data_IF_586223561466
#
_entry.id   IF_586223561466
#
_cell.length_a   1.000
_cell.length_b   1.000
_cell.length_c   1.000
_cell.angle_alpha   90.00
_cell.angle_beta   90.00
_cell.angle_gamma   90.00
#
_symmetry.space_group_name_H-M   'P 1'
#
loop_
_entity.id
_entity.type
_entity.pdbx_description
1 polymer ?
#
# COMPACT_ATOMS: atom_id res chain seq x y z
N UNK A 1 -19.96 -17.22 4.22
CA UNK A 1 -19.87 -15.90 4.10
C UNK A 1 -18.40 -15.84 3.51
N UNK A 2 -18.70 -14.98 2.67
CA UNK A 2 -17.31 -14.15 2.00
C UNK A 2 -16.68 -13.68 2.90
N UNK A 3 -15.33 -13.50 2.99
CA UNK A 3 -14.56 -13.24 3.67
C UNK A 3 -13.21 -11.63 2.88
N UNK A 4 -12.87 -10.77 3.47
CA UNK A 4 -11.90 -9.89 2.74
C UNK A 4 -10.77 -9.71 3.76
N UNK A 5 -9.81 -10.25 3.85
CA UNK A 5 -8.50 -10.16 4.69
C UNK A 5 -7.60 -8.74 4.12
N UNK A 6 -7.07 -7.94 4.48
CA UNK A 6 -6.06 -6.88 4.25
C UNK A 6 -4.70 -7.14 5.47
N UNK A 7 -3.69 -7.58 4.31
CA UNK A 7 -2.39 -7.68 4.80
C UNK A 7 -1.52 -6.07 5.28
N UNK A 8 -1.23 -6.04 6.09
CA UNK A 8 -0.22 -4.42 6.67
C UNK A 8 1.25 -4.90 7.33
N UNK A 9 2.03 -4.21 6.83
CA UNK A 9 3.52 -4.12 7.46
C UNK A 9 4.12 -3.16 6.10
N UNK A 10 5.49 -3.03 6.61
CA UNK A 10 6.60 -2.74 5.96
C UNK A 10 7.19 -3.07 4.61
N UNK A 11 7.93 -2.48 4.04
CA UNK A 11 8.73 -3.29 2.78
C UNK A 11 9.65 -3.87 3.20
N UNK A 12 9.50 -4.98 2.34
CA UNK A 12 10.51 -5.99 3.29
C UNK A 12 9.58 -7.27 4.36
N UNK A 13 8.92 -7.02 4.92
CA UNK A 13 8.61 -7.38 6.09
C UNK A 13 8.05 -9.09 5.67
N UNK A 14 7.71 -9.43 4.57
CA UNK A 14 7.34 -10.64 4.00
C UNK A 14 5.48 -10.77 3.57
N UNK A 15 4.98 -10.07 3.04
CA UNK A 15 3.47 -9.48 3.30
C UNK A 15 3.19 -10.68 2.29
N UNK A 16 3.71 -10.54 0.80
CA UNK A 16 3.85 -11.16 -0.31
C UNK A 16 3.53 -12.55 0.09
N UNK A 17 4.83 -13.15 0.73
CA UNK A 17 5.04 -14.26 0.65
C UNK A 17 4.02 -14.93 1.92
N UNK A 18 3.21 -14.34 2.89
CA UNK A 18 2.22 -14.48 3.90
C UNK A 18 1.27 -14.50 3.21
N UNK A 19 0.73 -13.90 2.24
CA UNK A 19 -0.38 -13.91 1.53
C UNK A 19 -0.52 -15.27 0.54
N UNK A 20 0.49 -15.38 0.12
CA UNK A 20 0.21 -16.18 -1.07
C UNK A 20 0.15 -17.66 -0.67
N UNK A 21 1.01 -18.06 1.11
CA UNK A 21 0.56 -18.96 1.82
C UNK A 21 -0.72 -19.14 2.41
N UNK A 22 -1.13 -17.38 3.06
CA UNK A 22 -2.76 -18.51 2.95
C UNK A 22 -3.75 -18.32 2.39
N UNK A 23 -3.61 -17.75 1.05
CA UNK A 23 -4.27 -17.94 -0.02
C UNK A 23 -4.02 -19.46 -0.45
N UNK A 24 -3.04 -20.05 -0.49
CA UNK A 24 -2.89 -21.95 -0.99
C UNK A 24 -3.43 -22.00 0.22
N UNK A 25 -3.45 -22.33 1.22
CA UNK A 25 -4.02 -22.95 2.69
C UNK A 25 -5.14 -22.67 2.37
N UNK A 26 -5.62 -21.90 2.41
CA UNK A 26 -7.28 -21.74 2.21
C UNK A 26 -8.31 -21.88 1.43
N UNK A 27 -7.73 -22.07 0.13
CA UNK A 27 -7.91 -21.84 -1.12
C UNK A 27 -8.84 -20.41 -1.57
N UNK A 28 -7.96 -19.59 -1.12
CA UNK A 28 -8.35 -17.74 -1.07
C UNK A 28 -8.00 -17.33 -2.37
N UNK A 29 -8.78 -16.18 -2.90
CA UNK A 29 -8.05 -15.59 -3.51
C UNK A 29 -7.24 -14.22 -3.50
N UNK A 30 -5.75 -14.37 -3.74
CA UNK A 30 -4.89 -13.38 -3.31
C UNK A 30 -4.93 -12.42 -4.72
N UNK A 31 -4.46 -11.03 -4.04
CA UNK A 31 -4.83 -9.82 -4.54
C UNK A 31 -3.88 -9.07 -4.31
N UNK A 32 -2.33 -9.16 -5.12
CA UNK A 32 -1.55 -8.33 -4.96
C UNK A 32 -1.02 -7.13 -5.43
N UNK A 33 -0.70 -6.27 -4.49
CA UNK A 33 0.07 -5.05 -5.15
C UNK A 33 0.57 -4.93 -6.45
N UNK A 34 -0.15 -4.60 -7.54
CA UNK A 34 0.49 -4.88 -9.07
C UNK A 34 1.85 -4.04 -9.26
N UNK A 35 2.18 -4.53 -9.90
CA UNK A 35 4.02 -4.15 -10.54
C UNK A 35 3.29 -2.46 -11.65
N UNK A 36 3.24 -1.10 -10.79
CA UNK A 36 2.88 -0.24 -11.31
C UNK A 36 4.19 0.57 -11.52
N UNK A 37 4.28 0.71 -13.13
CA UNK A 37 5.14 1.63 -13.16
C UNK A 37 4.29 3.13 -13.15
N UNK A 38 4.82 3.73 -11.93
CA UNK A 38 4.48 4.96 -11.30
C UNK A 38 5.18 6.08 -11.97
N UNK A 39 4.71 6.58 -13.28
CA UNK A 39 5.22 7.16 -13.56
C UNK A 39 5.92 8.60 -13.00
N UNK A 40 5.64 8.96 -11.96
CA UNK A 40 6.25 9.76 -10.80
C UNK A 40 7.01 9.54 -10.06
N UNK A 41 7.57 8.13 -9.92
CA UNK A 41 8.70 7.03 -8.85
C UNK A 41 9.66 7.50 -8.99
N UNK A 42 10.32 7.96 -10.50
CA UNK A 42 11.64 8.21 -10.80
C UNK A 42 11.89 9.61 -10.43
N UNK A 43 11.00 10.67 -10.63
CA UNK A 43 10.79 12.10 -10.09
C UNK A 43 10.90 12.48 -8.74
N UNK A 44 9.71 11.66 -7.87
CA UNK A 44 10.00 11.66 -6.30
C UNK A 44 10.99 11.20 -6.05
N UNK A 45 12.33 10.22 -5.86
CA UNK A 45 13.20 9.80 -5.83
C UNK A 45 13.92 11.19 -5.52
N UNK A 46 14.03 11.74 -6.70
CA UNK A 46 14.73 13.01 -7.30
C UNK A 46 14.56 13.94 -6.50
N UNK A 47 13.42 14.22 -5.97
CA UNK A 47 12.67 15.79 -5.57
C UNK A 47 11.22 14.95 -4.50
N UNK A 48 11.53 14.38 -3.48
CA UNK A 48 9.79 14.01 -2.85
C UNK A 48 9.11 15.78 -2.62
N UNK A 49 9.95 16.47 -2.25
CA UNK A 49 9.21 17.74 -1.79
C UNK A 49 7.82 18.05 -3.23
N UNK A 50 8.61 17.95 -4.13
CA UNK A 50 7.65 18.35 -5.42
C UNK A 50 6.41 17.08 -5.97
N UNK A 51 7.12 16.02 -5.62
CA UNK A 51 6.36 15.08 -6.34
C UNK A 51 5.59 14.15 -5.44
N UNK A 52 5.75 14.34 -4.04
CA UNK A 52 4.96 13.24 -3.24
C UNK A 52 3.47 12.99 -3.26
N UNK A 53 3.43 14.37 -3.51
CA UNK A 53 1.74 14.48 -4.14
C UNK A 53 0.99 13.76 -5.06
N UNK A 54 1.90 14.06 -6.09
CA UNK A 54 1.69 13.30 -7.10
C UNK A 54 1.92 11.91 -7.11
N UNK A 55 2.62 11.76 -7.20
CA UNK A 55 3.24 9.63 -6.41
C UNK A 55 2.31 9.17 -5.70
N UNK A 56 1.65 9.98 -4.52
CA UNK A 56 0.37 9.46 -3.50
C UNK A 56 -0.86 9.35 -4.38
N UNK A 57 -1.25 10.62 -4.90
CA UNK A 57 -2.23 9.81 -5.60
C UNK A 57 -2.52 9.31 -6.49
N UNK A 58 -1.27 9.22 -7.35
CA UNK A 58 -1.57 7.96 -8.65
C UNK A 58 -1.72 6.45 -7.71
N UNK A 59 -1.28 6.25 -6.35
CA UNK A 59 -0.80 5.08 -5.45
C UNK A 59 -2.35 4.61 -5.48
N UNK A 60 -3.04 5.93 -4.53
CA UNK A 60 -4.09 6.08 -4.40
C UNK A 60 -5.08 5.81 -5.14
N UNK A 61 -5.46 6.10 -6.58
CA UNK A 61 -5.86 5.58 -7.42
C UNK A 61 -5.92 4.64 -7.83
N UNK A 62 -4.47 3.75 -7.60
CA UNK A 62 -4.28 2.20 -8.12
C UNK A 62 -5.16 1.60 -6.90
N UNK A 63 -5.00 1.77 -5.65
CA UNK A 63 -5.20 1.02 -4.87
C UNK A 63 -6.87 0.70 -4.95
N UNK A 64 -7.52 2.36 -4.78
CA UNK A 64 -8.89 1.90 -4.96
C UNK A 64 -9.65 1.44 -6.59
N UNK A 65 -9.21 1.20 -7.04
CA UNK A 65 -9.72 0.57 -8.30
C UNK A 65 -9.47 -1.37 -8.09
N UNK A 66 -8.12 -1.67 -7.51
CA UNK A 66 -7.72 -2.67 -6.75
C UNK A 66 -8.56 -3.64 -5.65
N UNK A 67 -9.34 -2.22 -4.88
CA UNK A 67 -10.42 -2.48 -3.79
C UNK A 67 -11.61 -2.74 -4.40
N UNK A 68 -12.22 -1.95 -5.05
CA UNK A 68 -13.16 -2.18 -6.11
C UNK A 68 -13.46 -3.18 -6.71
N UNK A 69 -12.30 -4.17 -7.45
CA UNK A 69 -12.30 -5.20 -8.06
C UNK A 69 -12.50 -5.81 -7.34
N UNK A 70 -11.29 -5.70 -6.32
CA UNK A 70 -11.39 -7.12 -4.98
C UNK A 70 -12.72 -7.33 -4.50
N UNK A 71 -13.68 -6.25 -4.45
CA UNK A 71 -14.76 -6.38 -3.50
C UNK A 71 -15.64 -6.97 -4.63
N UNK A 72 -15.65 -6.90 -5.68
CA UNK A 72 -16.49 -7.54 -6.95
C UNK A 72 -16.19 -8.99 -7.09
N UNK A 73 -15.07 -9.73 -6.68
CA UNK A 73 -14.71 -10.98 -6.90
C UNK A 73 -15.74 -11.85 -5.97
N UNK A 74 -15.61 -13.05 -6.17
CA UNK A 74 -16.87 -14.30 -5.89
C UNK A 74 -15.61 -14.97 -4.80
N UNK A 75 -16.13 -15.04 -3.57
CA UNK A 75 -15.37 -15.87 -2.63
C UNK A 75 -14.47 -15.03 -2.02
N UNK A 76 -13.62 -15.86 -0.71
CA UNK A 76 -12.84 -14.74 0.11
C UNK A 76 -11.14 -14.67 -0.72
N UNK A 77 -11.13 -13.51 -0.41
CA UNK A 77 -10.17 -12.84 -0.51
C UNK A 77 -8.93 -12.21 0.00
N UNK A 78 -7.48 -12.20 0.16
CA UNK A 78 -6.34 -11.70 0.91
C UNK A 78 -5.81 -10.73 -0.24
N UNK A 79 -5.85 -9.25 0.51
CA UNK A 79 -5.03 -8.54 -0.25
C UNK A 79 -3.77 -8.03 0.59
N UNK A 80 -2.81 -8.07 -0.37
CA UNK A 80 -1.28 -7.33 0.08
C UNK A 80 -1.18 -5.74 -0.09
N UNK A 81 -1.38 -5.43 0.85
CA UNK A 81 -1.32 -3.68 1.08
C UNK A 81 -2.56 -3.21 0.75
N UNK A 82 -3.23 -2.26 1.49
CA UNK A 82 -4.59 -1.79 1.29
C UNK A 82 -4.08 0.01 1.12
N UNK A 83 -5.69 0.45 0.52
CA UNK A 83 -5.44 1.72 0.19
C UNK A 83 -4.93 2.25 1.76
N UNK A 84 -5.70 1.72 3.09
CA UNK A 84 -5.57 2.31 4.17
C UNK A 84 -3.75 2.67 4.63
N UNK A 85 -2.68 1.85 4.31
CA UNK A 85 -1.64 2.26 4.34
C UNK A 85 -1.05 3.28 4.10
N UNK A 86 -1.60 3.55 2.33
CA UNK A 86 -1.01 4.82 1.52
C UNK A 86 -1.91 5.96 2.25
N UNK A 87 -2.65 5.89 2.64
CA UNK A 87 -3.24 7.17 3.39
C UNK A 87 -2.98 7.67 5.06
N UNK A 88 -2.55 6.71 5.62
CA UNK A 88 -2.38 6.76 7.24
C UNK A 88 -0.58 6.55 7.41
N UNK A 89 0.11 5.59 6.40
CA UNK A 89 1.28 5.58 6.56
C UNK A 89 2.19 5.97 5.76
N UNK A 90 1.68 6.35 4.56
CA UNK A 90 2.64 6.44 3.29
C UNK A 90 2.71 8.40 3.33
N UNK A 91 1.33 8.42 3.04
CA UNK A 91 0.93 10.05 2.92
C UNK A 91 1.28 10.94 4.51
N UNK A 92 1.27 9.91 5.38
CA UNK A 92 1.48 10.92 6.35
C UNK A 92 2.61 10.73 6.83
N UNK A 93 3.69 10.10 6.91
CA UNK A 93 4.67 10.15 6.95
C UNK A 93 5.55 10.82 6.19
N UNK A 94 5.05 10.98 5.10
CA UNK A 94 5.67 12.20 3.91
C UNK A 94 5.44 13.52 4.95
N UNK A 95 4.09 13.66 5.02
CA UNK A 95 3.83 15.28 5.43
C UNK A 95 4.42 15.18 6.68
N UNK A 96 4.53 14.30 7.52
CA UNK A 96 5.86 14.39 8.65
C UNK A 96 7.41 14.32 8.66
N UNK A 97 7.72 14.43 7.66
CA UNK A 97 8.58 15.13 7.51
C UNK A 97 8.97 15.47 5.90
N UNK A 98 8.35 16.83 6.30
CA UNK A 98 8.01 17.62 5.36
C UNK A 98 8.47 17.43 3.79
N UNK A 99 7.75 16.50 3.80
CA UNK A 99 8.12 15.73 1.81
C UNK A 99 6.82 16.14 1.53
N UNK A 100 5.89 16.63 2.33
CA UNK A 100 4.41 16.88 1.61
C UNK A 100 3.73 18.50 2.17
N UNK A 101 3.33 19.30 1.52
CA UNK A 101 3.27 20.34 1.71
C UNK A 101 1.82 20.15 3.13
N UNK A 102 1.47 21.17 3.91
CA UNK A 102 0.02 20.94 4.28
C UNK A 102 -1.10 21.04 3.08
N UNK A 103 -1.31 22.07 2.46
CA UNK A 103 -2.17 22.05 1.70
C UNK A 103 -2.12 20.96 0.77
N UNK A 104 -1.11 20.29 0.02
CA UNK A 104 -1.28 19.15 -0.64
C UNK A 104 -2.03 17.62 0.12
N UNK A 105 -1.39 17.56 1.60
CA UNK A 105 -1.70 16.90 2.95
C UNK A 105 -3.20 16.66 2.88
N UNK A 106 -3.65 18.04 2.98
CA UNK A 106 -5.24 18.45 3.68
C UNK A 106 -5.70 17.98 2.01
N UNK A 107 -5.92 18.44 0.74
CA UNK A 107 -6.41 17.46 -0.04
C UNK A 107 -6.16 16.67 -0.27
N UNK A 108 -4.77 15.75 -0.31
CA UNK A 108 -4.71 14.06 -0.21
C UNK A 108 -6.11 13.53 0.89
N UNK A 109 -5.49 13.99 2.14
CA UNK A 109 -6.72 13.48 2.70
C UNK A 109 -8.34 13.53 2.73
N UNK A 110 -8.84 14.77 2.09
CA UNK A 110 -10.28 14.85 1.80
C UNK A 110 -10.46 13.78 0.35
N UNK A 111 -9.74 13.83 -0.39
CA UNK A 111 -9.23 13.04 -1.76
C UNK A 111 -9.66 11.37 -1.06
N UNK A 112 -8.68 10.90 -0.02
CA UNK A 112 -9.23 9.79 0.72
C UNK A 112 -10.00 9.17 1.13
N UNK A 113 -10.13 10.47 2.10
CA UNK A 113 -11.50 10.39 2.98
C UNK A 113 -12.74 9.89 2.32
N UNK A 114 -12.99 10.85 1.25
CA UNK A 114 -14.36 10.88 0.40
C UNK A 114 -14.44 9.39 -0.54
N UNK A 115 -13.16 8.87 -0.90
CA UNK A 115 -13.37 7.99 -1.90
C UNK A 115 -13.41 6.60 -0.67
N UNK A 116 -13.04 6.34 0.40
CA UNK A 116 -13.29 5.56 0.95
C UNK A 116 -14.25 4.94 2.24
N UNK A 117 -15.12 6.20 2.31
CA UNK A 117 -16.62 5.79 2.55
C UNK A 117 -17.11 4.93 1.23
N UNK A 118 -16.95 4.77 -0.04
CA UNK A 118 -17.77 4.10 -1.17
C UNK A 118 -17.05 2.83 -0.97
N UNK A 119 -16.18 2.40 -0.13
CA UNK A 119 -15.87 1.17 -0.52
C UNK A 119 -15.89 0.01 1.08
N UNK A 120 -16.03 -0.92 0.74
CA UNK A 120 -16.14 -2.07 1.92
C UNK A 120 -14.97 -2.04 2.46
N UNK A 121 -15.06 -2.29 3.93
CA UNK A 121 -13.80 -2.48 5.21
C UNK A 121 -12.86 -3.56 4.92
N UNK A 122 -12.53 -3.88 5.10
CA UNK A 122 -11.69 -5.68 5.09
C UNK A 122 -12.43 -6.00 6.34
N UNK A 123 -12.74 -7.47 6.69
CA UNK A 123 -13.27 -8.21 8.13
C UNK A 123 -12.18 -8.33 8.84
N UNK A 124 -10.71 -8.05 8.42
CA UNK A 124 -9.96 -7.90 9.48
C UNK A 124 -8.29 -7.60 8.48
N UNK A 125 -7.51 -6.85 9.46
CA UNK A 125 -5.90 -6.55 9.11
C UNK A 125 -5.16 -7.30 9.86
N UNK A 126 -4.33 -8.19 9.14
CA UNK A 126 -2.96 -8.46 9.67
C UNK A 126 -2.19 -8.16 9.48
N UNK A 127 -1.77 -7.43 10.61
CA UNK A 127 -0.30 -6.27 10.75
C UNK A 127 1.27 -7.56 10.74
N UNK A 128 1.81 -7.69 9.84
CA UNK A 128 3.08 -7.92 10.34
C UNK A 128 3.98 -7.02 10.83
N UNK A 129 4.62 -7.51 12.11
CA UNK A 129 6.10 -6.57 12.46
C UNK A 129 7.16 -7.29 12.35
N UNK A 130 8.55 -6.58 11.65
CA UNK A 130 9.65 -7.15 12.11
C UNK A 130 10.31 -5.71 12.58
N UNK A 131 11.72 -5.92 13.23
CA UNK A 131 12.68 -4.79 13.43
C UNK A 131 13.45 -4.61 11.80
N UNK A 132 13.53 -2.75 12.46
CA UNK A 132 14.39 -2.37 11.42
C UNK A 132 15.52 -3.14 10.73
N UNK A 133 16.50 -3.59 11.68
CA UNK A 133 17.71 -4.49 11.15
C UNK A 133 17.35 -5.59 10.34
N UNK A 134 16.16 -6.35 10.45
CA UNK A 134 15.18 -7.29 9.79
C UNK A 134 14.72 -7.04 8.36
N UNK A 135 14.02 -5.39 8.56
CA UNK A 135 13.67 -4.92 7.36
C UNK A 135 15.19 -4.53 6.35
N UNK A 136 15.90 -4.15 6.80
CA UNK A 136 17.24 -3.64 5.83
C UNK A 136 17.83 -4.67 5.24
N UNK A 137 17.77 -5.80 6.58
CA UNK A 137 18.58 -6.66 5.45
C UNK A 137 18.28 -7.36 4.27
N UNK A 138 16.65 -7.33 4.71
CA UNK A 138 15.81 -8.05 3.55
C UNK A 138 15.36 -6.97 2.23
N UNK A 139 15.74 -5.74 2.52
CA UNK A 139 15.50 -4.75 1.12
C UNK A 139 16.69 -5.35 0.54
N UNK A 140 17.74 -5.06 1.19
CA UNK A 140 19.22 -5.52 0.48
C UNK A 140 19.39 -6.33 -0.12
N UNK A 141 19.04 -7.57 0.21
CA UNK A 141 18.50 -8.88 -0.45
C UNK A 141 18.00 -8.59 -1.96
N UNK A 142 16.95 -8.14 -1.73
CA UNK A 142 15.98 -7.80 -2.83
C UNK A 142 15.96 -6.91 -3.90
N UNK A 143 17.53 -6.11 -3.68
CA UNK A 143 18.27 -5.55 -4.71
C UNK A 143 17.49 -4.45 -5.70
N UNK A 144 16.35 -3.70 -5.46
CA UNK A 144 15.91 -2.45 -6.01
C UNK A 144 16.68 -1.25 -6.24
N UNK A 145 17.41 -1.33 -7.36
CA UNK A 145 17.65 -0.17 -7.28
C UNK A 145 17.63 1.83 -6.87
N UNK A 146 16.33 1.17 -6.55
CA UNK A 146 15.74 2.89 -6.48
C UNK A 146 15.56 2.60 -4.42
N UNK A 147 15.57 1.23 -4.00
CA UNK A 147 15.74 1.15 -2.59
C UNK A 147 16.68 1.29 -1.73
N UNK A 148 17.48 1.38 -2.10
CA UNK A 148 19.11 2.21 -1.68
C UNK A 148 19.43 3.38 -0.51
N UNK A 149 18.39 4.29 -0.85
CA UNK A 149 18.81 5.43 0.06
C UNK A 149 18.60 5.38 1.65
#
# INVERSE_FOLDING_TARGET
MEKFVAVAGNIGVGKTTLVQRLCDNLGWTPFFEPESDNPYLPDFYQDMQTWAFHSQVFFLTRRLRAHKNLSAHPGSVIQDRSVYEDAKIFAHNLYQQKQMGERDYQTYQELYQALVEFLPPPDLVLYIKASVPTLQGRIKQRGRDYEEQ
#
